data_IF_179485761368
#
_entry.id   IF_179485761368
#
_cell.length_a   1.000
_cell.length_b   1.000
_cell.length_c   1.000
_cell.angle_alpha   90.00
_cell.angle_beta   90.00
_cell.angle_gamma   90.00
#
_symmetry.space_group_name_H-M   'P 1'
#
loop_
_entity.id
_entity.type
_entity.pdbx_description
1 polymer ?
#
# COMPACT_ATOMS: atom_id res chain seq x y z
N UNK A 1 -6.90 13.29 -6.01
CA UNK A 1 -6.69 12.86 -6.98
C UNK A 1 -5.22 12.96 -6.96
N UNK A 2 -4.63 11.89 -6.85
CA UNK A 2 -3.25 11.42 -6.84
C UNK A 2 -3.06 11.15 -8.21
N UNK A 3 -2.57 12.00 -8.65
CA UNK A 3 -1.69 11.95 -9.81
C UNK A 3 -0.46 10.63 -9.68
N UNK A 4 -0.73 9.35 -10.46
CA UNK A 4 0.28 8.62 -9.90
C UNK A 4 0.91 7.95 -11.62
N UNK A 5 1.81 8.50 -11.82
CA UNK A 5 2.00 8.71 -13.33
C UNK A 5 3.61 8.29 -13.55
N UNK A 6 4.84 8.46 -12.56
CA UNK A 6 5.78 8.36 -12.67
C UNK A 6 6.13 7.28 -11.38
N UNK A 7 7.47 6.50 -11.38
CA UNK A 7 8.04 5.71 -10.69
C UNK A 7 8.38 6.74 -9.57
N UNK A 8 8.91 7.75 -9.47
CA UNK A 8 9.45 8.67 -8.19
C UNK A 8 8.02 9.52 -7.29
N UNK A 9 6.74 9.16 -7.85
CA UNK A 9 5.81 9.54 -7.31
C UNK A 9 4.97 8.58 -6.83
N UNK A 10 5.54 7.37 -7.55
CA UNK A 10 4.89 6.48 -6.45
C UNK A 10 5.82 5.64 -5.10
N UNK A 11 7.14 6.22 -5.23
CA UNK A 11 8.28 6.04 -3.95
C UNK A 11 7.78 7.31 -3.08
N UNK A 12 7.23 8.17 -3.41
CA UNK A 12 6.97 9.52 -2.84
C UNK A 12 5.63 9.22 -1.64
N UNK A 13 4.94 8.31 -2.99
CA UNK A 13 3.23 7.89 -2.01
C UNK A 13 3.83 6.70 -0.70
N UNK A 14 5.12 5.68 -1.42
CA UNK A 14 5.21 4.97 -0.16
C UNK A 14 5.76 5.42 1.17
N UNK A 15 6.83 6.68 1.02
CA UNK A 15 6.89 7.37 1.81
C UNK A 15 6.27 8.06 2.71
N UNK A 16 5.09 8.62 1.99
CA UNK A 16 4.02 9.38 2.60
C UNK A 16 3.43 8.15 3.53
N UNK A 17 2.97 7.11 3.25
CA UNK A 17 2.46 6.22 3.81
C UNK A 17 3.05 5.67 5.18
N UNK A 18 4.73 5.55 4.53
CA UNK A 18 5.48 5.22 5.66
C UNK A 18 5.92 5.77 7.10
N UNK A 19 5.65 7.55 6.06
CA UNK A 19 5.69 8.28 7.56
C UNK A 19 4.03 8.85 8.10
N UNK A 20 3.07 8.25 8.17
CA UNK A 20 1.99 8.69 8.21
C UNK A 20 1.84 6.93 9.53
N UNK A 21 2.14 5.96 9.13
CA UNK A 21 2.46 4.55 9.84
C UNK A 21 3.55 4.78 10.84
N UNK A 22 4.49 5.22 10.54
CA UNK A 22 5.49 6.04 12.10
C UNK A 22 4.43 7.02 12.61
N UNK A 23 4.07 8.11 12.29
CA UNK A 23 3.40 8.72 13.25
C UNK A 23 1.60 8.51 14.03
N UNK A 24 1.56 7.29 13.59
CA UNK A 24 0.22 5.96 14.57
C UNK A 24 0.97 6.03 15.26
N UNK A 25 2.28 5.22 15.48
CA UNK A 25 3.05 4.58 16.34
C UNK A 25 3.83 5.20 17.02
N UNK A 26 3.74 4.90 18.62
CA UNK A 26 4.67 5.65 19.58
C UNK A 26 6.02 4.70 19.68
N UNK A 27 5.99 3.92 18.95
CA UNK A 27 7.19 2.64 18.49
C UNK A 27 7.43 2.51 17.30
N UNK A 28 7.94 1.17 17.14
CA UNK A 28 8.49 0.54 15.66
C UNK A 28 7.07 0.06 15.06
N UNK A 29 6.91 0.79 14.11
CA UNK A 29 5.45 0.97 13.48
C UNK A 29 4.90 -1.19 13.00
N UNK A 30 4.00 -1.41 13.08
CA UNK A 30 3.91 -2.44 13.33
C UNK A 30 2.92 -2.57 11.32
N UNK A 31 2.54 -3.98 10.98
CA UNK A 31 2.01 -4.51 10.05
C UNK A 31 0.35 -3.81 10.39
N UNK A 32 0.16 -3.52 11.16
CA UNK A 32 -1.51 -2.60 11.67
C UNK A 32 -1.69 -1.50 11.56
N UNK A 33 -0.58 -0.48 11.80
CA UNK A 33 -0.71 1.10 11.19
C UNK A 33 0.44 1.07 10.08
N UNK A 34 0.78 0.10 9.73
CA UNK A 34 1.12 -0.03 7.93
C UNK A 34 -0.27 0.20 7.27
N UNK A 35 -1.36 -0.90 7.90
CA UNK A 35 -2.70 -1.03 7.24
C UNK A 35 -3.47 -0.14 7.44
N UNK A 36 -3.30 0.17 8.61
CA UNK A 36 -4.48 1.50 9.21
C UNK A 36 -4.21 2.76 7.98
N UNK A 37 -2.59 2.67 7.39
CA UNK A 37 -2.25 4.09 6.91
C UNK A 37 -2.41 4.03 5.54
N UNK A 38 -2.55 2.35 5.05
CA UNK A 38 -2.64 2.16 3.33
C UNK A 38 -4.22 2.70 3.33
N UNK A 39 -4.37 1.83 4.24
CA UNK A 39 -6.62 1.59 4.40
C UNK A 39 -6.92 3.40 4.48
N UNK A 40 -6.17 4.45 4.54
CA UNK A 40 -7.00 5.32 4.87
C UNK A 40 -6.73 6.35 2.95
N UNK A 41 -5.82 5.18 2.46
CA UNK A 41 -5.28 5.54 0.96
C UNK A 41 -6.48 5.10 0.42
N UNK A 42 -7.09 3.98 0.51
CA UNK A 42 -8.56 2.86 0.00
C UNK A 42 -9.45 4.06 -0.88
N UNK A 43 -9.64 4.95 -0.42
CA UNK A 43 -10.69 6.21 -0.97
C UNK A 43 -10.18 6.82 -2.30
N UNK A 44 -8.89 7.07 -2.53
CA UNK A 44 -8.19 7.37 -3.90
C UNK A 44 -7.80 6.53 -4.61
N UNK A 45 -7.70 5.36 -3.91
CA UNK A 45 -7.73 4.10 -5.07
C UNK A 45 -8.47 3.75 -6.50
N UNK A 46 -8.57 5.10 -7.04
CA UNK A 46 -9.26 4.94 -8.06
C UNK A 46 -8.60 3.19 -9.14
N UNK A 47 -9.54 3.00 -10.02
CA UNK A 47 -9.04 1.84 -10.76
C UNK A 47 -8.04 2.62 -11.87
N UNK A 48 -7.98 3.56 -12.60
CA UNK A 48 -6.70 4.02 -12.73
C UNK A 48 -5.37 3.61 -12.54
N UNK A 49 -5.89 4.33 -10.86
CA UNK A 49 -4.21 4.86 -9.77
C UNK A 49 -4.25 3.31 -9.00
N UNK A 50 -4.84 1.67 -8.89
CA UNK A 50 -5.14 0.62 -8.81
C UNK A 50 -4.13 0.10 -9.71
N UNK A 51 -4.19 0.13 -11.49
CA UNK A 51 -3.83 -0.44 -12.51
C UNK A 51 -2.01 0.28 -12.00
N UNK A 52 -1.70 1.99 -12.44
CA UNK A 52 -0.29 2.31 -11.90
C UNK A 52 0.10 1.71 -10.93
N UNK A 53 -0.51 1.82 -9.68
CA UNK A 53 0.78 0.94 -8.50
C UNK A 53 1.05 0.10 -8.92
N UNK A 54 -0.24 -1.08 -9.20
CA UNK A 54 0.72 -2.52 -9.79
C UNK A 54 1.65 -2.71 -11.02
N UNK A 55 1.50 -1.05 -11.94
CA UNK A 55 2.49 -1.20 -12.78
C UNK A 55 3.90 -1.07 -12.55
N UNK A 56 4.12 -0.12 -11.20
CA UNK A 56 4.92 0.76 -10.90
C UNK A 56 5.61 -0.18 -9.29
N UNK A 57 5.36 -0.90 -8.97
CA UNK A 57 5.68 -1.81 -8.13
C UNK A 57 6.63 -2.80 -8.30
N UNK A 58 7.81 -2.91 -7.52
CA UNK A 58 8.29 -4.26 -8.24
C UNK A 58 7.67 -5.41 -7.16
N UNK A 59 6.92 -5.07 -6.47
CA UNK A 59 6.25 -6.12 -5.38
C UNK A 59 5.06 -7.11 -6.02
N UNK A 60 4.94 -8.47 -6.01
CA UNK A 60 3.66 -9.11 -6.71
C UNK A 60 2.71 -8.59 -5.51
N UNK A 61 1.34 -8.82 -6.15
CA UNK A 61 0.63 -8.95 -4.64
C UNK A 61 0.06 -10.63 -4.41
N UNK A 62 -0.38 -10.66 -3.23
CA UNK A 62 -0.57 -11.33 -2.06
C UNK A 62 -1.70 -12.32 -2.21
N UNK A 63 -2.00 -13.54 -3.07
CA UNK A 63 -3.66 -13.90 -3.35
C UNK A 63 -3.85 -13.96 -2.01
N UNK A 64 -3.25 -14.73 -0.99
CA UNK A 64 -3.99 -14.80 0.39
C UNK A 64 -4.68 -13.75 0.81
N UNK A 65 -4.04 -12.66 0.87
CA UNK A 65 -4.87 -11.49 1.32
C UNK A 65 -5.24 -10.59 0.61
N UNK A 66 -5.17 -10.83 -0.93
CA UNK A 66 -6.16 -10.15 -2.06
C UNK A 66 -7.29 -10.90 -1.61
N UNK A 67 -7.81 -12.29 -1.12
CA UNK A 67 -8.47 -13.02 -1.34
C UNK A 67 -9.31 -12.63 0.02
N UNK A 68 -8.56 -12.27 1.23
CA UNK A 68 -9.36 -11.87 2.33
C UNK A 68 -9.81 -10.62 2.17
N UNK A 69 -9.44 -9.46 1.71
CA UNK A 69 -9.78 -8.25 0.97
C UNK A 69 -11.24 -8.56 0.50
N UNK A 70 -11.06 -9.37 -0.50
CA UNK A 70 -12.51 -9.64 -1.49
C UNK A 70 -13.53 -10.25 -1.01
N UNK A 71 -13.10 -11.06 -0.47
CA UNK A 71 -14.32 -12.00 0.63
C UNK A 71 -14.89 -11.26 1.34
N UNK A 72 -14.13 -10.15 1.91
CA UNK A 72 -15.60 -9.03 2.20
C UNK A 72 -16.27 -8.73 2.30
N UNK A 73 -16.07 -8.40 0.91
CA UNK A 73 -16.96 -7.44 -0.12
C UNK A 73 -17.77 -7.97 -0.98
N UNK A 74 -18.43 -8.52 -1.37
CA UNK A 74 -19.23 -9.54 -2.65
C UNK A 74 -18.43 -8.97 -4.12
N UNK A 75 -17.63 -9.59 -4.31
CA UNK A 75 -16.11 -8.55 -5.28
C UNK A 75 -16.61 -8.42 -6.91
N UNK A 76 -16.67 -7.39 -7.17
CA UNK A 76 -16.89 -7.29 -8.85
C UNK A 76 -15.17 -7.12 -8.88
N UNK A 77 -14.84 -7.06 -10.25
CA UNK A 77 -13.72 -7.10 -11.06
C UNK A 77 -12.47 -5.94 -10.56
N UNK A 78 -13.43 -5.06 -10.42
CA UNK A 78 -12.84 -3.94 -9.62
C UNK A 78 -12.31 -3.87 -8.37
N UNK A 79 -13.04 -4.64 -7.64
CA UNK A 79 -13.04 -4.78 -6.14
C UNK A 79 -11.42 -5.51 -5.70
N UNK A 80 -11.62 -6.74 -6.48
CA UNK A 80 -10.05 -7.73 -6.79
C UNK A 80 -9.25 -6.56 -7.32
N UNK A 81 -9.16 -5.94 -8.18
CA UNK A 81 -7.65 -4.63 -8.86
C UNK A 81 -7.47 -3.89 -7.71
N UNK A 82 -8.28 -3.55 -6.73
CA UNK A 82 -8.21 -2.53 -5.25
C UNK A 82 -7.26 -3.46 -4.62
N UNK A 83 -7.84 -4.51 -4.39
CA UNK A 83 -7.23 -5.76 -3.07
C UNK A 83 -5.91 -5.80 -4.02
N UNK A 84 -5.40 -6.24 -4.94
CA UNK A 84 -4.36 -6.36 -5.58
C UNK A 84 -3.37 -4.93 -5.08
N UNK A 85 -3.81 -3.93 -5.44
CA UNK A 85 -3.04 -2.85 -5.69
C UNK A 85 -3.36 -2.43 -3.96
N UNK A 86 -3.69 -2.73 -3.29
CA UNK A 86 -3.58 -2.39 -1.49
C UNK A 86 -2.54 -3.38 -1.30
N UNK A 87 -2.12 -4.62 -1.52
CA UNK A 87 -1.53 -5.39 -0.76
C UNK A 87 -0.40 -5.36 -1.38
N UNK A 88 -0.17 -4.71 -2.80
CA UNK A 88 1.20 -4.56 -2.85
C UNK A 88 1.71 -3.00 -2.43
N UNK A 89 0.76 -2.22 -2.24
CA UNK A 89 1.48 -0.97 -1.39
C UNK A 89 1.69 -1.41 0.02
N UNK A 90 0.91 -2.14 0.72
CA UNK A 90 1.00 -2.84 2.25
C UNK A 90 2.17 -3.15 2.26
N UNK A 91 2.71 -4.13 1.33
CA UNK A 91 4.33 -4.44 1.44
C UNK A 91 5.37 -3.58 1.09
N UNK A 92 5.03 -3.04 0.02
CA UNK A 92 6.36 -1.65 -0.01
C UNK A 92 6.50 -0.75 1.05
N UNK A 93 5.47 -0.64 1.51
CA UNK A 93 5.52 0.15 2.67
C UNK A 93 6.13 -0.58 3.95
N UNK A 94 6.12 -1.80 4.09
CA UNK A 94 6.56 -2.74 5.19
C UNK A 94 7.90 -2.16 4.73
N UNK A 95 8.36 -3.02 3.65
CA UNK A 95 9.73 -2.74 3.11
C UNK A 95 10.62 -1.71 3.27
N UNK A 96 9.71 -0.63 2.74
CA UNK A 96 10.37 0.48 3.20
C UNK A 96 10.66 1.30 4.66
N UNK A 97 9.66 0.87 5.01
CA UNK A 97 10.18 0.97 7.00
C UNK A 97 11.14 -0.14 7.55
N UNK A 98 11.12 -1.47 6.80
CA UNK A 98 12.49 -2.15 7.23
C UNK A 98 13.77 -1.77 6.90
N UNK A 99 13.85 -1.25 5.48
CA UNK A 99 14.85 -0.17 5.13
C UNK A 99 15.02 0.48 5.52
N UNK A 100 14.64 1.15 6.08
CA UNK A 100 14.93 2.69 7.41
C UNK A 100 15.30 2.29 8.51
N UNK A 101 15.05 1.18 8.66
CA UNK A 101 15.54 1.04 10.49
C UNK A 101 16.68 0.38 10.30
N UNK A 102 17.17 -0.20 9.05
CA UNK A 102 18.47 -0.63 8.65
C UNK A 102 19.59 0.21 8.70
N UNK A 103 18.99 1.63 7.60
CA UNK A 103 20.23 2.51 7.87
C UNK A 103 20.20 3.50 8.56
N UNK A 104 19.57 3.23 10.14
CA UNK A 104 19.73 4.24 11.43
C UNK A 104 20.60 3.60 12.24
N UNK A 105 21.45 2.17 11.95
CA UNK A 105 21.88 1.48 13.25
C UNK A 105 23.59 1.61 12.49
#
# INVERSE_FOLDING_TARGET
MTDLETREQYEALIDDLAADARERSPGEPTTDDCWDSVAAFVPELSGPVCARVLELSDSDPDAELVEHVTDARDSDAAEHQRAEAVTVLLQDVELRLSDADTEEN
#
